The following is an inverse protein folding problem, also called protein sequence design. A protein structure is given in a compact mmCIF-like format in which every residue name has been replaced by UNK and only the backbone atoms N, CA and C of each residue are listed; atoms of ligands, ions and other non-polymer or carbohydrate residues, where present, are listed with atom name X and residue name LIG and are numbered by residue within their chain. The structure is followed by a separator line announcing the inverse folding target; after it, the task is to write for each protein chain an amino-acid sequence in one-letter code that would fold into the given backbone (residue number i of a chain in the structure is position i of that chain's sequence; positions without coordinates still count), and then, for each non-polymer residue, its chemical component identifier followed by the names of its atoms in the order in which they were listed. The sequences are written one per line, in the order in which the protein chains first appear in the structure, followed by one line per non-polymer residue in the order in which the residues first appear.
data_IF_962508009460
#
_entry.id   IF_962508009460
#
_cell.length_a   1.000
_cell.length_b   1.000
_cell.length_c   1.000
_cell.angle_alpha   90.00
_cell.angle_beta   90.00
_cell.angle_gamma   90.00
#
_symmetry.space_group_name_H-M   'P 1'
#
loop_
_entity.id
_entity.type
_entity.pdbx_description
1 polymer ?
#
# COMPACT_ATOMS: atom_id res chain seq x y z
N UNK A 1 11.54 35.88 8.95
CA UNK A 1 11.44 36.13 7.82
C UNK A 1 10.51 37.81 7.35
N UNK A 2 11.58 38.61 7.04
CA UNK A 2 11.04 39.83 7.03
C UNK A 2 10.23 39.82 5.95
N UNK A 3 9.29 40.78 5.64
CA UNK A 3 8.01 40.97 4.67
C UNK A 3 8.57 41.31 3.32
N UNK A 4 9.80 42.07 3.32
CA UNK A 4 10.60 42.11 2.26
C UNK A 4 10.60 41.27 1.33
N UNK A 5 10.54 39.90 1.17
CA UNK A 5 11.18 38.75 0.56
C UNK A 5 9.71 38.59 -0.27
N UNK A 6 8.88 38.79 0.13
CA UNK A 6 6.91 38.24 -0.42
C UNK A 6 7.06 38.18 -1.82
N UNK A 7 7.65 38.33 -2.71
CA UNK A 7 7.66 38.24 -4.63
C UNK A 7 8.22 37.08 -4.28
N UNK A 8 9.58 36.59 -4.02
CA UNK A 8 10.30 35.62 -4.28
C UNK A 8 9.16 33.98 -4.35
N UNK A 9 7.91 34.29 -2.77
CA UNK A 9 7.09 33.10 -2.97
C UNK A 9 6.00 33.45 -4.03
N UNK A 10 6.07 34.31 -4.18
CA UNK A 10 5.02 34.61 -5.53
C UNK A 10 5.55 33.90 -6.87
N UNK A 11 6.75 34.69 -7.27
CA UNK A 11 7.58 33.97 -8.42
C UNK A 11 7.84 32.40 -8.19
N UNK A 12 7.29 31.39 -7.43
CA UNK A 12 7.23 30.04 -7.20
C UNK A 12 6.03 29.41 -7.28
N UNK A 13 4.76 30.11 -7.26
CA UNK A 13 3.48 30.11 -7.08
C UNK A 13 2.96 29.86 -5.88
N UNK A 14 3.85 29.79 -4.69
CA UNK A 14 3.15 29.33 -3.46
C UNK A 14 2.48 30.44 -3.01
N UNK A 15 1.34 29.97 -2.66
CA UNK A 15 0.42 30.58 -1.89
C UNK A 15 0.83 31.52 -0.32
N UNK A 16 1.08 32.36 -0.46
CA UNK A 16 1.89 32.91 1.29
C UNK A 16 0.64 34.52 1.18
N UNK A 17 0.52 34.48 3.01
CA UNK A 17 0.24 35.67 3.36
C UNK A 17 0.56 36.18 4.36
N UNK A 18 0.65 37.74 4.36
CA UNK A 18 1.48 38.19 5.87
C UNK A 18 0.31 38.23 6.61
N UNK A 19 0.94 37.38 7.92
CA UNK A 19 -0.07 37.65 9.45
C UNK A 19 0.83 37.94 10.49
N UNK A 20 0.67 38.80 11.32
CA UNK A 20 1.22 39.42 12.57
C UNK A 20 2.43 39.69 11.61
N UNK A 21 2.49 40.13 10.54
CA UNK A 21 4.30 40.59 10.62
C UNK A 21 5.12 39.45 10.13
N UNK A 22 4.88 38.14 10.15
CA UNK A 22 5.27 36.76 9.59
C UNK A 22 4.91 36.43 8.25
N UNK A 23 5.26 35.72 7.43
CA UNK A 23 4.75 35.10 6.23
C UNK A 23 4.56 33.90 6.59
N UNK A 24 3.26 33.46 6.15
CA UNK A 24 2.62 32.13 6.42
C UNK A 24 2.22 31.23 4.84
N UNK A 25 3.05 30.16 4.96
CA UNK A 25 2.39 29.19 3.88
C UNK A 25 0.76 28.91 4.11
N UNK A 26 -0.29 29.35 3.25
CA UNK A 26 -1.46 28.59 3.24
C UNK A 26 -1.88 27.13 2.54
N UNK A 27 -1.33 26.81 2.01
CA UNK A 27 -1.27 25.82 1.30
C UNK A 27 0.22 25.04 0.92
N UNK A 28 -0.60 23.14 1.41
CA UNK A 28 1.19 22.27 1.23
C UNK A 28 0.83 22.40 -0.28
N UNK A 29 2.37 23.00 -1.01
CA UNK A 29 2.75 22.70 -2.68
C UNK A 29 3.99 21.89 -2.78
N UNK A 30 3.86 20.83 -3.82
CA UNK A 30 5.18 20.20 -4.20
C UNK A 30 6.02 21.12 -4.40
N UNK A 31 6.93 21.51 -4.01
CA UNK A 31 8.15 22.51 -4.66
C UNK A 31 9.06 21.81 -6.12
N UNK A 32 8.91 20.63 -6.05
CA UNK A 32 10.46 19.79 -7.12
C UNK A 32 9.53 18.68 -7.36
N UNK A 33 9.31 17.95 -8.50
CA UNK A 33 9.16 16.27 -8.95
C UNK A 33 10.31 15.57 -9.18
N UNK A 34 10.52 14.25 -8.40
CA UNK A 34 11.38 13.44 -8.86
C UNK A 34 11.87 13.52 -10.59
N UNK A 35 12.97 13.47 -10.61
CA UNK A 35 13.64 13.84 -12.20
C UNK A 35 13.61 15.11 -12.86
N UNK A 36 13.11 16.20 -11.88
CA UNK A 36 13.60 17.49 -12.08
C UNK A 36 14.73 18.35 -11.33
N UNK A 37 15.38 19.12 -12.12
CA UNK A 37 16.09 19.32 -11.76
C UNK A 37 16.20 21.29 -11.34
N UNK A 38 16.77 21.11 -9.61
CA UNK A 38 16.77 21.84 -8.70
C UNK A 38 17.24 23.19 -9.01
N UNK A 39 16.43 24.63 -9.36
CA UNK A 39 16.50 25.50 -9.82
C UNK A 39 17.24 26.27 -8.38
N UNK A 40 17.91 27.24 -8.68
CA UNK A 40 18.65 28.15 -7.73
C UNK A 40 17.59 28.77 -6.73
N UNK A 41 16.79 28.90 -7.20
CA UNK A 41 15.33 30.26 -6.76
C UNK A 41 15.45 28.98 -5.47
N UNK A 42 14.62 27.98 -5.70
CA UNK A 42 13.96 27.00 -4.80
C UNK A 42 15.27 26.60 -3.71
N UNK A 43 15.99 26.07 -4.35
CA UNK A 43 17.60 25.81 -3.32
C UNK A 43 17.87 26.78 -2.14
N UNK A 44 17.48 28.03 -2.81
CA UNK A 44 17.78 29.25 -2.01
C UNK A 44 16.85 28.86 -1.15
N UNK A 45 15.18 29.01 -1.38
CA UNK A 45 14.15 29.38 -0.23
C UNK A 45 14.14 27.87 0.29
N UNK A 46 14.43 26.37 0.28
CA UNK A 46 14.61 25.40 1.27
C UNK A 46 15.36 25.56 2.35
N UNK A 47 16.92 26.22 1.69
CA UNK A 47 18.02 26.49 2.53
C UNK A 47 16.96 27.19 4.18
N UNK A 48 16.71 28.32 3.44
CA UNK A 48 16.23 29.96 4.07
C UNK A 48 15.03 29.05 5.33
N UNK A 49 14.21 27.80 4.72
CA UNK A 49 13.53 27.39 5.50
C UNK A 49 13.83 26.16 6.26
N UNK A 50 15.30 26.29 6.05
CA UNK A 50 16.11 25.09 7.00
C UNK A 50 15.49 23.47 6.28
N UNK A 51 15.12 23.24 5.65
CA UNK A 51 14.18 21.89 5.17
C UNK A 51 15.15 21.20 4.26
N UNK A 52 15.53 20.25 4.60
CA UNK A 52 17.03 19.71 3.58
C UNK A 52 16.35 18.42 3.17
N UNK A 53 15.80 18.31 1.83
CA UNK A 53 15.04 17.18 1.60
C UNK A 53 15.93 15.87 1.01
N UNK A 54 16.88 15.96 1.14
CA UNK A 54 18.09 15.35 0.32
C UNK A 54 18.78 14.62 1.34
N UNK A 55 19.04 13.32 1.52
CA UNK A 55 20.28 13.10 2.36
C UNK A 55 21.38 12.16 1.14
N UNK A 56 22.84 12.85 1.14
CA UNK A 56 23.50 12.08 0.70
C UNK A 56 24.33 11.15 1.17
N UNK A 57 24.60 9.94 -0.04
CA UNK A 57 24.92 8.55 0.69
C UNK A 57 25.75 7.89 -0.84
N UNK A 58 26.22 6.68 -0.89
CA UNK A 58 26.91 5.92 -1.40
C UNK A 58 25.46 5.65 -2.15
N UNK A 59 25.58 5.83 -3.43
CA UNK A 59 24.26 4.65 -4.17
C UNK A 59 24.97 3.10 -4.83
N UNK A 60 24.59 2.49 -4.38
CA UNK A 60 24.95 0.90 -4.88
C UNK A 60 24.41 1.20 -6.75
N UNK A 61 25.25 0.37 -7.86
CA UNK A 61 24.95 0.43 -8.58
C UNK A 61 24.68 -0.82 -9.21
N UNK A 62 26.06 -1.57 -8.85
CA UNK A 62 25.92 -3.05 -9.09
C UNK A 62 26.75 -3.91 -7.56
N UNK A 63 26.43 -5.13 -7.39
CA UNK A 63 26.58 -5.85 -6.80
C UNK A 63 27.56 -6.89 -7.16
N UNK A 64 28.46 -7.21 -7.20
CA UNK A 64 29.00 -8.73 -7.43
C UNK A 64 29.60 -9.74 -6.57
N UNK A 65 28.90 -10.79 -6.16
CA UNK A 65 29.09 -11.56 -5.24
C UNK A 65 28.84 -13.15 -6.58
N UNK A 66 29.56 -13.91 -5.81
CA UNK A 66 30.23 -15.33 -6.16
C UNK A 66 29.68 -15.54 -7.43
N UNK A 67 30.22 -14.76 -8.53
CA UNK A 67 30.26 -15.21 -10.05
C UNK A 67 29.08 -14.33 -11.09
N UNK A 68 28.29 -13.81 -9.75
CA UNK A 68 27.07 -13.46 -10.03
C UNK A 68 26.34 -11.99 -9.79
N UNK A 69 25.92 -10.85 -10.66
CA UNK A 69 25.71 -9.50 -10.90
C UNK A 69 24.62 -9.33 -10.36
N UNK A 70 24.56 -8.96 -9.11
CA UNK A 70 23.28 -8.28 -8.80
C UNK A 70 22.71 -6.79 -8.84
N UNK A 71 21.13 -6.85 -9.26
CA UNK A 71 21.09 -4.94 -9.43
C UNK A 71 20.04 -4.87 -7.83
N UNK A 72 20.49 -3.30 -7.98
CA UNK A 72 20.42 -2.23 -6.62
C UNK A 72 18.96 -3.15 -6.28
N UNK A 73 17.95 -3.52 -7.04
CA UNK A 73 16.34 -3.38 -7.13
C UNK A 73 16.17 -5.18 -5.83
N UNK A 74 17.47 -5.89 -6.24
CA UNK A 74 17.44 -6.79 -5.08
C UNK A 74 17.51 -7.02 -3.89
N UNK A 75 18.29 -6.06 -3.49
CA UNK A 75 18.98 -5.39 -2.13
C UNK A 75 17.77 -4.89 -1.77
N UNK A 76 16.76 -4.03 -2.46
CA UNK A 76 15.49 -3.13 -1.94
C UNK A 76 14.61 -3.92 -1.66
N UNK A 77 14.47 -5.85 -2.07
CA UNK A 77 13.08 -6.67 -1.98
C UNK A 77 12.64 -6.44 0.23
N UNK A 78 11.80 -5.74 0.17
CA UNK A 78 11.36 -6.12 1.42
C UNK A 78 10.99 -7.43 2.16
N UNK A 79 10.73 -8.20 3.43
CA UNK A 79 10.06 -8.86 3.79
C UNK A 79 8.90 -9.23 3.54
N UNK A 80 8.29 -8.26 3.51
CA UNK A 80 6.42 -8.18 3.34
C UNK A 80 6.10 -8.63 2.33
N UNK A 81 7.09 -8.04 1.28
CA UNK A 81 6.66 -8.27 -0.43
C UNK A 81 7.10 -9.90 -0.18
N UNK A 82 8.10 -10.17 -0.36
CA UNK A 82 8.27 -11.80 0.24
C UNK A 82 6.85 -12.56 0.79
N UNK A 83 7.05 -12.29 1.49
CA UNK A 83 5.78 -12.83 2.25
C UNK A 83 4.68 -12.40 1.60
N UNK A 84 4.03 -11.38 0.86
CA UNK A 84 2.74 -11.39 0.03
C UNK A 84 3.34 -12.54 -0.96
N UNK A 85 4.14 -12.77 -1.73
CA UNK A 85 4.67 -13.34 -3.11
C UNK A 85 4.09 -14.90 -2.92
N UNK A 86 5.04 -15.75 -1.01
CA UNK A 86 4.66 -16.92 -0.58
C UNK A 86 3.38 -17.10 -0.39
N UNK A 87 2.57 -16.00 0.21
CA UNK A 87 0.75 -16.60 0.64
C UNK A 87 0.37 -16.36 -0.58
N UNK A 88 0.39 -16.05 -1.80
CA UNK A 88 -0.14 -16.08 -3.15
C UNK A 88 0.29 -17.19 -3.69
N UNK A 89 1.64 -18.01 -3.74
CA UNK A 89 2.00 -19.17 -4.11
C UNK A 89 1.04 -20.27 -3.10
N UNK A 90 0.95 -20.10 -1.90
CA UNK A 90 0.20 -21.35 -1.35
C UNK A 90 -1.41 -20.81 -1.47
N UNK A 91 -1.87 -19.87 -1.71
CA UNK A 91 -3.49 -20.08 -2.22
C UNK A 91 -3.19 -20.24 -3.48
N UNK A 92 -2.95 -20.40 -4.31
CA UNK A 92 -2.92 -20.94 -5.70
C UNK A 92 -2.76 -22.52 -5.40
N UNK A 93 -1.92 -23.07 -4.81
CA UNK A 93 -1.44 -24.31 -4.79
C UNK A 93 -2.88 -24.72 -3.77
N UNK A 94 -3.17 -23.96 -2.89
CA UNK A 94 -5.01 -24.47 -1.90
C UNK A 94 -6.03 -24.33 -2.90
N UNK A 95 -6.07 -23.63 -4.13
CA UNK A 95 -6.83 -23.29 -5.21
C UNK A 95 -7.34 -24.69 -5.86
N UNK A 96 -5.99 -25.06 -6.25
CA UNK A 96 -6.22 -25.93 -7.07
C UNK A 96 -6.00 -27.51 -6.67
N UNK A 97 -5.43 -27.73 -5.51
CA UNK A 97 -5.86 -28.76 -4.62
C UNK A 97 -7.62 -28.78 -4.44
N UNK A 98 -8.39 -27.66 -4.22
CA UNK A 98 -9.84 -28.10 -3.89
C UNK A 98 -10.15 -28.06 -4.72
N UNK A 99 -9.87 -27.41 -6.37
CA UNK A 99 -10.55 -28.22 -7.63
C UNK A 99 -10.51 -29.34 -8.10
N UNK A 100 -9.83 -29.99 -7.43
CA UNK A 100 -8.85 -30.92 -8.08
C UNK A 100 -9.73 -32.38 -7.05
N UNK A 101 -10.51 -31.53 -5.92
CA UNK A 101 -11.05 -32.53 -4.72
C UNK A 101 -10.29 -33.40 -4.37
N UNK A 102 -8.42 -32.98 -4.53
CA UNK A 102 -7.89 -34.09 -3.34
C UNK A 102 -7.39 -33.19 -2.13
N UNK A 103 -7.53 -34.41 -1.10
CA UNK A 103 -6.91 -33.98 0.55
C UNK A 103 -5.62 -34.01 0.26
N UNK A 104 -5.39 -32.46 0.36
CA UNK A 104 -3.42 -32.52 1.14
C UNK A 104 -3.87 -31.56 2.41
N UNK A 105 -3.18 -31.13 3.26
CA UNK A 105 -3.35 -30.51 4.32
C UNK A 105 -3.74 -29.41 4.50
N UNK A 106 -3.25 -28.55 3.46
CA UNK A 106 -3.92 -27.23 2.79
C UNK A 106 -5.35 -27.25 2.39
N UNK A 107 -6.15 -28.32 1.59
CA UNK A 107 -7.24 -28.29 0.91
C UNK A 107 -8.22 -28.98 2.00
N UNK A 108 -7.62 -29.54 2.96
CA UNK A 108 -8.96 -30.36 3.79
C UNK A 108 -9.91 -29.66 4.17
N UNK A 109 -9.76 -29.04 5.06
CA UNK A 109 -10.63 -27.89 5.65
C UNK A 109 -10.96 -26.84 5.35
N UNK A 110 -10.96 -26.71 4.24
CA UNK A 110 -11.42 -25.81 2.77
C UNK A 110 -12.38 -26.62 2.43
N UNK A 111 -12.10 -27.51 2.22
CA UNK A 111 -13.14 -29.39 1.41
C UNK A 111 -14.69 -29.29 2.41
N UNK A 112 -13.86 -29.65 3.50
CA UNK A 112 -15.32 -29.40 5.04
C UNK A 112 -15.96 -27.96 4.77
N UNK A 113 -15.47 -27.00 5.01
CA UNK A 113 -16.20 -25.86 4.93
C UNK A 113 -16.99 -25.71 3.83
N UNK A 114 -16.31 -26.14 2.64
CA UNK A 114 -17.51 -25.91 0.93
C UNK A 114 -18.57 -27.04 1.42
N UNK A 115 -18.21 -27.93 1.67
CA UNK A 115 -19.39 -28.79 1.56
C UNK A 115 -20.19 -28.23 2.71
N UNK A 116 -20.35 -27.79 4.02
CA UNK A 116 -21.46 -26.94 4.86
C UNK A 116 -21.78 -25.93 4.45
N UNK A 117 -21.02 -25.22 3.41
CA UNK A 117 -21.85 -23.87 2.52
C UNK A 117 -22.56 -24.60 1.60
N UNK A 118 -22.35 -25.57 0.85
CA UNK A 118 -23.18 -26.13 -0.06
C UNK A 118 -24.21 -26.58 0.54
N UNK A 119 -24.75 -27.33 1.48
CA UNK A 119 -25.52 -27.58 2.25
C UNK A 119 -26.73 -26.80 3.05
N UNK A 120 -25.90 -25.60 3.23
CA UNK A 120 -26.32 -24.18 3.62
C UNK A 120 -26.77 -23.34 2.75
N UNK A 121 -26.72 -23.38 1.47
CA UNK A 121 -27.17 -22.97 0.73
C UNK A 121 -28.60 -23.28 -0.20
N UNK A 122 -28.29 -25.05 -0.14
CA UNK A 122 -29.86 -25.65 -0.36
C UNK A 122 -30.27 -25.34 0.62
N UNK A 123 -30.18 -25.57 2.05
CA UNK A 123 -31.40 -24.89 3.10
C UNK A 123 -31.70 -23.65 3.20
N UNK A 124 -31.02 -22.80 2.32
CA UNK A 124 -31.32 -21.50 2.43
C UNK A 124 -32.55 -21.33 1.57
N UNK A 125 -32.45 -21.91 0.05
CA UNK A 125 -33.80 -22.16 -0.40
C UNK A 125 -34.73 -22.99 -0.43
N UNK A 126 -34.42 -24.09 0.41
CA UNK A 126 -35.64 -25.23 0.38
C UNK A 126 -36.04 -24.53 2.15
N UNK A 127 -37.32 -25.20 1.95
CA UNK A 127 -37.95 -25.06 3.80
C UNK A 127 -37.19 -26.32 5.19
N UNK A 128 -36.30 -26.85 4.30
CA UNK A 128 -35.70 -27.97 5.58
C UNK A 128 -34.93 -26.85 6.47
N UNK A 129 -35.03 -27.36 7.86
CA UNK A 129 -34.95 -26.87 8.66
C UNK A 129 -33.49 -27.63 9.46
N UNK A 130 -32.50 -27.15 9.24
CA UNK A 130 -31.05 -27.81 10.33
C UNK A 130 -30.86 -26.89 11.20
N UNK A 131 -30.26 -27.61 12.33
CA UNK A 131 -30.03 -26.39 13.68
C UNK A 131 -28.71 -25.55 13.52
N UNK A 132 -27.71 -26.02 12.16
CA UNK A 132 -26.76 -25.00 11.83
C UNK A 132 -27.70 -23.85 10.79
N UNK A 133 -28.43 -24.03 9.90
CA UNK A 133 -29.36 -23.43 9.34
C UNK A 133 -30.35 -22.94 9.73
N UNK A 134 -30.70 -22.56 10.86
CA UNK A 134 -31.41 -22.29 11.65
C UNK A 134 -31.13 -20.34 11.78
N UNK A 135 -30.19 -20.29 12.16
CA UNK A 135 -29.58 -19.02 12.39
C UNK A 135 -29.55 -18.14 11.16
N UNK A 136 -29.04 -19.11 10.50
CA UNK A 136 -28.80 -18.55 8.42
C UNK A 136 -30.25 -17.98 8.04
N UNK A 137 -31.22 -18.62 8.28
CA UNK A 137 -32.71 -18.35 8.17
C UNK A 137 -33.46 -17.14 9.05
N UNK A 138 -32.68 -17.16 10.19
CA UNK A 138 -33.15 -16.19 11.07
C UNK A 138 -32.47 -14.56 10.24
N UNK A 139 -30.83 -15.09 9.96
CA UNK A 139 -30.19 -13.53 9.09
C UNK A 139 -31.14 -13.29 8.26
N UNK A 140 -31.28 -14.14 7.49
CA UNK A 140 -31.88 -13.64 6.27
C UNK A 140 -33.87 -12.75 5.99
N UNK A 141 -34.21 -13.27 6.90
CA UNK A 141 -35.95 -13.30 7.62
C UNK A 141 -35.35 -11.86 8.03
N UNK A 142 -34.62 -11.16 9.22
CA UNK A 142 -34.03 -10.12 9.63
C UNK A 142 -33.02 -9.63 8.80
N UNK A 143 -32.80 -9.01 8.10
CA UNK A 143 -31.83 -8.29 7.50
C UNK A 143 -31.18 -6.74 8.31
N UNK A 144 -31.36 -6.63 9.52
CA UNK A 144 -31.08 -5.36 9.80
C UNK A 144 -29.89 -5.58 10.66
#
# INVERSE_FOLDING_TARGET
MGPEKTSFFQALQIPTKIARGTIEILNEVHLIKEGEKVGASEAALLNMLGVTPFSYGLVVLQVYDNGTIYSPEVLDMTTDELRKRFLAGVRNVAAVSLAIKYPTMVSVAHSLARGMQNMLGIAAVTDVNFEEAAQLKEYLADPS
#
